data_IF_450066546561
#
_entry.id   IF_450066546561
#
_cell.length_a   1.000
_cell.length_b   1.000
_cell.length_c   1.000
_cell.angle_alpha   90.00
_cell.angle_beta   90.00
_cell.angle_gamma   90.00
#
_symmetry.space_group_name_H-M   'P 1'
#
loop_
_entity.id
_entity.type
_entity.pdbx_description
1 polymer ?
#
# COMPACT_ATOMS: atom_id res chain seq x y z
N UNK A 1 -16.59 -0.23 -9.16
CA UNK A 1 -15.72 0.98 -8.65
C UNK A 1 -15.78 1.52 -7.38
N UNK A 2 -15.47 1.50 -6.73
CA UNK A 2 -15.50 2.67 -5.12
C UNK A 2 -15.57 3.96 -5.11
N UNK A 3 -16.31 4.20 -5.28
CA UNK A 3 -16.65 6.02 -5.30
C UNK A 3 -16.24 6.80 -3.74
N UNK A 4 -15.05 6.69 -3.85
CA UNK A 4 -14.56 7.00 -2.31
C UNK A 4 -15.37 8.65 -1.58
N UNK A 5 -15.71 9.19 -2.25
CA UNK A 5 -16.91 10.51 -1.58
C UNK A 5 -17.26 10.20 -0.63
N UNK A 6 -19.36 8.44 -1.58
CA UNK A 6 -20.13 8.67 -1.05
C UNK A 6 -20.37 7.72 -0.46
N UNK A 7 -19.38 6.96 -0.34
CA UNK A 7 -19.22 5.10 0.23
C UNK A 7 -20.00 5.71 2.04
N UNK A 8 -21.04 4.95 2.77
CA UNK A 8 -21.06 4.39 3.97
C UNK A 8 -19.37 4.31 4.86
N UNK A 9 -19.80 4.59 5.87
CA UNK A 9 -18.46 4.29 6.79
C UNK A 9 -18.11 3.05 6.82
N UNK A 10 -18.88 2.01 6.74
CA UNK A 10 -18.87 0.30 6.61
C UNK A 10 -18.51 0.24 5.30
N UNK A 11 -17.89 -0.57 4.90
CA UNK A 11 -17.34 -1.57 4.06
C UNK A 11 -18.04 -2.88 3.96
N UNK A 12 -18.94 -3.22 5.21
CA UNK A 12 -19.62 -4.36 5.18
C UNK A 12 -19.01 -5.27 6.04
N UNK A 13 -19.07 -6.67 5.78
CA UNK A 13 -18.31 -7.94 6.80
C UNK A 13 -17.79 -8.23 6.14
N UNK A 14 -16.27 -8.89 6.59
CA UNK A 14 -15.67 -9.75 6.12
C UNK A 14 -16.30 -11.09 4.84
N UNK A 15 -15.86 -10.94 3.77
CA UNK A 15 -16.19 -12.61 3.41
C UNK A 15 -15.10 -13.89 4.08
N UNK A 16 -15.66 -15.38 3.62
CA UNK A 16 -15.35 -16.03 4.58
C UNK A 16 -14.14 -16.04 4.43
N UNK A 17 -13.20 -15.94 3.19
CA UNK A 17 -11.76 -15.69 3.27
C UNK A 17 -11.21 -14.84 4.40
N UNK A 18 -11.51 -13.67 3.97
CA UNK A 18 -11.58 -12.97 5.14
C UNK A 18 -11.07 -12.99 6.19
N UNK A 19 -12.58 -13.57 6.76
CA UNK A 19 -12.88 -14.20 7.97
C UNK A 19 -12.18 -15.12 8.84
N UNK A 20 -11.73 -15.89 7.54
CA UNK A 20 -10.49 -17.15 7.83
C UNK A 20 -9.45 -16.90 7.94
N UNK A 21 -9.17 -15.55 7.26
CA UNK A 21 -7.61 -14.93 7.85
C UNK A 21 -7.26 -14.28 9.07
N UNK A 22 -8.51 -13.26 9.01
CA UNK A 22 -8.71 -12.62 10.57
C UNK A 22 -8.92 -13.92 11.75
N UNK A 23 -9.47 -14.75 11.84
CA UNK A 23 -9.26 -15.82 12.84
C UNK A 23 -8.07 -16.53 13.10
N UNK A 24 -7.28 -16.80 12.15
CA UNK A 24 -6.18 -17.17 12.11
C UNK A 24 -5.08 -16.67 12.58
N UNK A 25 -5.24 -14.95 12.33
CA UNK A 25 -4.35 -13.71 12.76
C UNK A 25 -4.97 -13.60 14.21
N UNK A 26 -5.80 -13.83 14.90
CA UNK A 26 -6.29 -14.03 16.09
C UNK A 26 -5.74 -15.36 17.18
N UNK A 27 -4.76 -16.24 16.55
CA UNK A 27 -4.72 -17.51 17.06
C UNK A 27 -3.49 -17.36 17.26
N UNK A 28 -2.63 -16.40 16.39
CA UNK A 28 -0.78 -15.86 16.90
C UNK A 28 -0.77 -14.97 16.58
N UNK A 29 -1.14 -13.81 17.20
CA UNK A 29 -1.20 -12.45 17.11
C UNK A 29 0.25 -11.86 16.84
N UNK A 30 1.54 -12.89 17.21
CA UNK A 30 2.93 -12.39 16.98
C UNK A 30 3.23 -12.69 15.35
N UNK A 31 2.62 -13.63 14.74
CA UNK A 31 3.16 -13.78 13.32
C UNK A 31 2.04 -13.05 12.66
N UNK A 32 2.55 -12.05 11.70
CA UNK A 32 1.74 -11.30 11.20
C UNK A 32 1.87 -12.03 9.55
N UNK A 33 0.43 -12.82 9.14
CA UNK A 33 0.01 -13.07 8.21
C UNK A 33 0.07 -12.20 6.96
N UNK A 34 0.98 -11.54 6.84
CA UNK A 34 1.31 -10.73 5.51
C UNK A 34 1.86 -11.34 4.08
N UNK A 35 1.47 -11.25 2.77
CA UNK A 35 2.27 -10.99 1.57
C UNK A 35 2.99 -9.57 1.56
N UNK A 36 4.21 -10.17 1.35
CA UNK A 36 5.34 -9.71 1.09
C UNK A 36 6.45 -9.48 -0.37
N UNK A 37 6.66 -8.10 -1.12
CA UNK A 37 7.28 -8.47 -2.27
C UNK A 37 8.28 -7.11 -2.34
N UNK A 38 9.11 -6.87 -3.41
CA UNK A 38 9.72 -5.84 -3.95
C UNK A 38 9.95 -6.10 -5.52
N UNK A 39 10.25 -5.22 -6.58
CA UNK A 39 10.08 -4.93 -7.75
C UNK A 39 11.83 -3.95 -7.44
N UNK A 40 12.46 -4.91 -8.33
CA UNK A 40 14.08 -4.01 -8.59
C UNK A 40 13.43 -3.19 -10.12
N UNK A 41 13.99 -2.12 -9.59
CA UNK A 41 13.92 -0.96 -10.68
C UNK A 41 15.15 -0.39 -10.77
N UNK A 42 15.69 -0.92 -12.28
CA UNK A 42 17.60 -0.42 -12.95
C UNK A 42 17.42 0.92 -13.60
N UNK A 43 16.69 1.75 -13.39
CA UNK A 43 16.98 2.89 -13.44
C UNK A 43 16.37 4.34 -12.37
N UNK A 44 16.79 5.53 -12.97
CA UNK A 44 16.21 6.56 -11.99
C UNK A 44 14.50 6.93 -11.51
N UNK A 45 14.48 6.91 -10.38
CA UNK A 45 12.74 7.09 -10.03
C UNK A 45 13.09 8.74 -9.61
N UNK A 46 11.79 8.99 -10.17
CA UNK A 46 11.26 9.90 -9.69
C UNK A 46 10.23 9.96 -8.55
N UNK A 47 10.61 9.98 -7.44
CA UNK A 47 9.92 10.10 -6.35
C UNK A 47 8.71 10.57 -6.04
N UNK A 48 8.54 11.59 -6.36
CA UNK A 48 7.13 12.60 -6.19
C UNK A 48 6.23 11.97 -7.40
N UNK A 49 6.44 11.22 -8.59
CA UNK A 49 5.80 10.70 -9.38
C UNK A 49 5.43 9.52 -8.91
N UNK A 50 6.24 8.79 -8.91
CA UNK A 50 5.78 7.22 -7.92
C UNK A 50 5.27 7.36 -6.76
N UNK A 51 5.03 8.63 -5.74
CA UNK A 51 4.15 8.69 -4.90
C UNK A 51 2.88 9.35 -5.06
N UNK A 52 3.14 10.32 -6.54
CA UNK A 52 1.21 10.41 -6.82
C UNK A 52 1.07 9.04 -7.51
N UNK A 53 1.89 8.37 -7.91
CA UNK A 53 1.21 6.99 -8.69
C UNK A 53 0.52 5.64 -7.43
N UNK A 54 1.42 6.04 -6.45
CA UNK A 54 0.62 5.09 -5.10
C UNK A 54 -0.59 5.55 -4.37
N UNK A 55 -0.64 6.92 -4.34
CA UNK A 55 -1.74 7.93 -3.79
C UNK A 55 -3.04 7.42 -4.76
N UNK A 56 -2.78 7.61 -6.80
CA UNK A 56 -4.11 7.52 -7.07
C UNK A 56 -4.64 5.84 -7.26
N UNK A 57 -3.38 4.66 -7.04
CA UNK A 57 -3.97 3.14 -6.89
C UNK A 57 -4.66 3.44 -5.50
N UNK A 58 -4.53 4.09 -4.28
CA UNK A 58 -4.94 4.23 -2.89
C UNK A 58 -6.38 4.55 -3.50
N UNK A 59 -6.46 5.74 -3.68
CA UNK A 59 -8.27 6.54 -4.52
C UNK A 59 -8.51 5.62 -5.17
N UNK A 60 -8.32 4.81 -6.16
CA UNK A 60 -8.66 3.52 -7.16
C UNK A 60 -9.56 2.56 -6.45
N UNK A 61 -8.61 1.59 -5.83
CA UNK A 61 -9.21 1.06 -5.15
C UNK A 61 -9.54 0.86 -3.75
N UNK A 62 -9.09 1.78 -2.89
CA UNK A 62 -9.72 2.03 -1.27
C UNK A 62 -9.14 1.30 -0.64
N UNK A 63 -8.78 0.64 -1.19
CA UNK A 63 -7.57 -1.10 0.15
C UNK A 63 -7.03 0.11 1.23
N UNK A 64 -5.90 0.82 0.60
CA UNK A 64 -5.34 0.90 1.93
C UNK A 64 -5.75 2.11 2.94
N UNK A 65 -7.57 2.11 2.68
CA UNK A 65 -7.88 3.14 3.62
C UNK A 65 -9.15 2.76 3.95
N UNK A 66 -8.76 0.93 3.83
CA UNK A 66 -9.42 -0.14 4.40
C UNK A 66 -9.28 -0.51 6.09
N UNK A 67 -9.88 -0.53 6.85
CA UNK A 67 -9.40 -0.89 8.25
C UNK A 67 -10.39 -1.66 8.64
N UNK A 68 -10.18 -2.48 9.61
CA UNK A 68 -10.94 -3.59 10.37
C UNK A 68 -11.47 -2.35 11.41
N UNK A 69 -12.45 -3.03 11.71
CA UNK A 69 -13.37 -2.72 13.48
C UNK A 69 -14.14 -3.89 13.92
N UNK A 70 -14.45 -3.47 15.08
CA UNK A 70 -15.88 -4.36 15.61
C UNK A 70 -16.57 -4.01 15.71
N UNK A 71 -17.92 -4.83 15.44
CA UNK A 71 -18.92 -4.06 15.54
C UNK A 71 -19.84 -5.52 15.99
N UNK A 72 -20.48 -4.96 17.36
CA UNK A 72 -21.53 -6.19 18.14
C UNK A 72 -20.51 -7.45 18.45
N UNK A 73 -18.83 -7.13 18.33
CA UNK A 73 -17.99 -8.48 18.23
C UNK A 73 -17.42 -9.10 17.30
N UNK A 74 -18.20 -8.59 16.03
CA UNK A 74 -17.83 -9.09 14.37
C UNK A 74 -16.73 -8.42 13.88
N UNK A 75 -15.80 -9.03 13.06
CA UNK A 75 -15.06 -7.81 12.24
C UNK A 75 -15.97 -7.22 11.34
N UNK A 76 -15.86 -6.15 10.69
CA UNK A 76 -16.43 -5.59 9.74
C UNK A 76 -15.04 -4.29 8.92
N UNK A 77 -14.80 -4.45 8.12
CA UNK A 77 -13.80 -3.26 7.39
C UNK A 77 -14.98 -2.25 7.08
N UNK A 78 -14.36 -0.81 7.96
CA UNK A 78 -14.59 0.63 7.64
C UNK A 78 -13.43 1.14 6.75
N UNK A 79 -14.54 2.52 6.22
CA UNK A 79 -13.24 3.70 6.16
C UNK A 79 -12.78 4.14 6.52
N UNK A 80 -11.19 4.02 6.52
CA UNK A 80 -10.73 4.96 7.76
C UNK A 80 -10.41 6.29 6.79
N UNK A 81 -11.10 7.84 6.65
CA UNK A 81 -11.01 9.16 6.11
C UNK A 81 -9.71 9.32 6.18
N UNK A 82 -9.21 9.14 7.35
CA UNK A 82 -7.82 10.06 7.84
C UNK A 82 -6.86 9.44 7.44
N UNK A 83 -7.07 7.90 7.03
CA UNK A 83 -5.45 7.31 6.59
C UNK A 83 -5.80 7.93 5.25
N UNK A 84 -6.07 8.36 4.31
CA UNK A 84 -5.11 9.00 3.16
C UNK A 84 -4.00 9.92 3.48
N UNK A 85 -4.43 11.53 4.72
CA UNK A 85 -4.29 12.05 5.21
C UNK A 85 -2.78 11.71 6.26
N UNK A 86 -2.96 10.27 6.70
CA UNK A 86 -1.88 9.48 7.59
C UNK A 86 -0.76 8.54 6.79
N UNK A 87 -1.38 8.10 5.51
CA UNK A 87 -0.59 7.81 4.45
C UNK A 87 0.50 8.52 4.37
N UNK A 88 1.30 8.60 4.93
CA UNK A 88 2.64 9.27 5.15
C UNK A 88 3.10 9.17 3.59
N UNK A 89 3.22 9.68 2.43
CA UNK A 89 3.67 9.25 1.57
C UNK A 89 4.54 8.26 1.37
N UNK A 90 4.94 7.62 0.22
CA UNK A 90 5.96 6.33 -0.45
C UNK A 90 6.90 6.82 0.62
N UNK A 91 7.34 5.74 1.81
CA UNK A 91 8.39 5.84 2.24
C UNK A 91 9.77 5.72 1.35
N UNK A 92 10.72 7.03 1.35
CA UNK A 92 11.65 6.99 0.64
C UNK A 92 12.36 6.68 1.85
N UNK A 93 13.67 5.36 2.01
CA UNK A 93 14.79 4.71 2.32
C UNK A 93 16.10 5.15 2.13
N UNK A 94 17.01 5.84 2.20
CA UNK A 94 18.10 6.15 1.39
C UNK A 94 18.95 5.03 2.12
N UNK A 95 19.36 3.93 1.25
CA UNK A 95 20.41 3.50 1.81
C UNK A 95 21.96 2.83 0.91
N UNK A 96 21.89 4.23 -0.06
CA UNK A 96 23.45 4.48 -1.00
C UNK A 96 24.31 4.73 -0.03
N UNK A 97 24.79 5.04 1.37
CA UNK A 97 26.05 5.57 2.18
C UNK A 97 25.86 3.79 2.96
N UNK A 98 24.97 3.22 3.21
CA UNK A 98 25.12 1.35 3.51
C UNK A 98 26.61 1.01 3.23
N UNK A 99 27.62 0.26 3.77
CA UNK A 99 28.45 -0.60 3.14
C UNK A 99 28.26 -1.59 1.74
N UNK A 100 26.81 -2.19 2.35
CA UNK A 100 26.13 -2.79 1.18
C UNK A 100 24.55 -2.58 1.69
N UNK A 101 24.77 -2.07 0.54
CA UNK A 101 22.84 -1.35 0.64
C UNK A 101 21.96 -2.00 -0.27
N UNK A 102 22.37 -3.69 -0.79
CA UNK A 102 21.48 -4.59 -1.23
C UNK A 102 21.24 -5.07 0.26
N UNK A 103 22.43 -5.61 1.23
CA UNK A 103 22.23 -6.46 2.21
C UNK A 103 21.05 -5.70 3.39
N UNK A 104 21.49 -4.55 3.18
CA UNK A 104 20.48 -3.73 3.83
C UNK A 104 19.26 -3.28 3.78
N UNK A 105 19.19 -3.23 2.39
CA UNK A 105 17.33 -2.97 1.76
C UNK A 105 17.05 -4.99 2.26
N UNK A 106 17.49 -5.98 2.08
CA UNK A 106 16.92 -7.35 2.24
C UNK A 106 16.49 -7.30 3.75
N UNK A 107 17.24 -6.54 4.72
CA UNK A 107 17.33 -6.61 6.28
C UNK A 107 16.29 -5.89 6.82
N UNK A 108 15.96 -4.98 5.80
CA UNK A 108 15.24 -3.83 6.10
C UNK A 108 13.30 -4.34 5.85
N UNK A 109 13.39 -4.71 4.70
CA UNK A 109 12.17 -6.31 4.31
C UNK A 109 11.97 -7.04 4.87
N UNK A 110 13.07 -7.66 5.46
CA UNK A 110 12.88 -8.60 6.55
C UNK A 110 12.13 -8.24 8.19
N UNK A 111 12.91 -7.25 8.37
CA UNK A 111 12.53 -6.57 9.77
C UNK A 111 11.30 -6.36 9.69
N UNK A 112 10.49 -5.55 8.55
CA UNK A 112 9.50 -4.76 8.08
C UNK A 112 8.33 -5.88 8.25
N UNK A 113 8.98 -7.08 7.75
CA UNK A 113 7.79 -8.59 7.35
C UNK A 113 7.81 -9.24 8.56
N UNK A 114 8.60 -9.22 9.62
CA UNK A 114 8.27 -10.22 10.76
C UNK A 114 7.77 -9.09 11.54
N UNK A 115 7.33 -7.88 11.57
CA UNK A 115 7.14 -7.16 12.76
C UNK A 115 5.39 -7.20 13.03
N UNK A 116 5.19 -7.71 14.34
CA UNK A 116 3.48 -7.81 14.45
C UNK A 116 2.85 -7.00 14.00
N UNK A 117 1.52 -6.68 13.64
CA UNK A 117 0.61 -5.87 13.22
C UNK A 117 -0.78 -6.19 14.14
N UNK A 118 -1.17 -5.10 14.75
CA UNK A 118 -2.26 -4.92 15.45
C UNK A 118 -3.51 -4.71 14.32
N UNK A 119 -4.49 -5.34 13.96
CA UNK A 119 -5.14 -5.95 13.05
C UNK A 119 -6.19 -4.73 12.85
N UNK A 120 -6.55 -4.03 14.35
CA UNK A 120 -7.13 -3.00 14.37
C UNK A 120 -6.56 -1.18 14.28
N UNK A 121 -5.54 -1.59 14.86
CA UNK A 121 -4.60 -0.32 15.31
C UNK A 121 -3.51 0.10 14.30
N UNK A 122 -3.01 -0.65 13.62
CA UNK A 122 -2.35 -0.67 12.12
C UNK A 122 -2.80 -0.50 10.91
N UNK A 123 -2.32 0.23 10.09
CA UNK A 123 -1.91 0.14 8.69
C UNK A 123 -1.58 -1.44 8.10
N UNK A 124 -2.52 -2.06 7.07
CA UNK A 124 -2.22 -3.06 7.15
C UNK A 124 -1.51 -3.04 5.74
N UNK A 125 -1.37 -1.97 4.75
CA UNK A 125 -0.01 -2.32 3.53
C UNK A 125 0.78 -1.32 4.20
N UNK A 126 1.77 -1.57 3.85
CA UNK A 126 2.71 -1.10 3.68
C UNK A 126 3.94 -0.84 2.11
N UNK A 127 4.52 0.81 2.21
CA UNK A 127 4.95 0.73 0.83
C UNK A 127 6.18 1.51 0.96
N UNK A 128 6.85 1.36 -0.07
CA UNK A 128 8.35 2.24 0.50
C UNK A 128 9.17 2.06 -0.64
N UNK A 129 9.82 2.53 -1.30
CA UNK A 129 11.19 2.53 -1.83
C UNK A 129 12.77 3.25 -1.58
N UNK A 130 13.40 2.08 -1.77
CA UNK A 130 14.70 1.34 -0.93
C UNK A 130 15.91 2.12 -2.13
N UNK A 131 16.05 2.94 -1.71
CA UNK A 131 17.69 3.07 -2.63
C UNK A 131 18.60 2.81 -2.14
N UNK A 132 19.17 2.19 -4.00
CA UNK A 132 20.31 1.48 -3.68
C UNK A 132 21.69 1.79 -3.71
N UNK A 133 21.39 2.59 -5.33
CA UNK A 133 22.04 3.44 -5.92
C UNK A 133 21.55 4.65 -6.41
N UNK A 134 22.07 5.36 -7.59
CA UNK A 134 21.31 6.54 -8.21
C UNK A 134 20.27 5.59 -8.80
N UNK A 135 21.03 4.73 -9.33
CA UNK A 135 20.13 4.50 -10.63
C UNK A 135 19.04 2.28 -10.68
N UNK A 136 19.20 2.11 -9.15
CA UNK A 136 18.31 1.22 -8.38
C UNK A 136 17.77 1.51 -7.66
N UNK A 137 16.56 1.17 -7.38
CA UNK A 137 15.91 0.91 -6.29
C UNK A 137 15.23 0.25 -6.04
N UNK A 138 14.59 -0.36 -5.20
CA UNK A 138 13.81 -1.44 -4.64
C UNK A 138 12.25 -0.85 -4.39
N UNK A 139 11.02 -0.88 -4.91
CA UNK A 139 10.19 -1.35 -4.32
C UNK A 139 9.35 -2.40 -3.76
N UNK A 140 8.82 -1.77 -2.39
CA UNK A 140 8.62 -2.46 -1.67
C UNK A 140 7.04 -2.62 -1.38
N UNK A 141 6.42 -3.82 -1.87
CA UNK A 141 4.99 -3.62 -1.04
C UNK A 141 4.75 -4.72 0.25
N UNK A 142 4.32 -4.77 1.10
CA UNK A 142 4.06 -5.44 2.09
C UNK A 142 2.10 -5.23 2.50
N UNK A 143 1.49 -6.76 2.64
CA UNK A 143 0.10 -6.12 2.81
C UNK A 143 -0.66 -7.25 3.46
N UNK A 144 -1.39 -7.51 4.83
CA UNK A 144 -2.14 -8.11 5.20
C UNK A 144 -3.03 -8.86 4.43
N UNK A 145 -2.97 -10.13 4.68
CA UNK A 145 -3.58 -11.23 3.49
C UNK A 145 -5.26 -10.93 3.95
N UNK A 146 -5.78 -10.31 5.05
CA UNK A 146 -7.28 -9.80 5.16
C UNK A 146 -7.50 -8.75 4.53
N UNK A 147 -6.63 -7.83 4.04
CA UNK A 147 -6.91 -6.99 2.64
C UNK A 147 -6.39 -7.23 1.17
N UNK A 148 -5.59 -8.63 0.99
CA UNK A 148 -5.01 -8.83 -0.55
C UNK A 148 -4.94 -10.45 -0.74
N UNK A 149 -5.30 -10.92 -1.63
CA UNK A 149 -4.91 -11.93 -2.48
C UNK A 149 -3.88 -11.28 -3.60
N UNK A 150 -2.90 -12.47 -3.85
CA UNK A 150 -1.91 -12.16 -4.86
C UNK A 150 -2.83 -11.20 -5.82
N UNK A 151 -3.74 -11.79 -6.29
CA UNK A 151 -4.26 -10.89 -7.66
C UNK A 151 -4.49 -9.06 -7.44
N UNK A 152 -5.14 -9.08 -5.64
CA UNK A 152 -5.50 -7.90 -5.88
C UNK A 152 -4.17 -7.33 -5.73
N UNK A 153 -3.18 -7.83 -5.30
CA UNK A 153 -1.41 -7.22 -4.99
C UNK A 153 -0.72 -6.93 -6.25
N UNK A 154 -1.13 -8.10 -7.39
CA UNK A 154 -1.13 -8.32 -9.05
C UNK A 154 -1.40 -6.50 -9.22
N UNK A 155 -2.62 -6.22 -9.29
CA UNK A 155 -3.31 -5.15 -10.15
C UNK A 155 -3.09 -4.20 -9.62
N UNK A 156 -3.08 -3.87 -8.05
CA UNK A 156 -2.58 -2.57 -7.32
C UNK A 156 -1.65 -2.44 -7.61
N UNK A 157 0.03 -2.89 -8.19
CA UNK A 157 0.86 -2.79 -8.57
C UNK A 157 0.78 -2.40 -10.12
N UNK A 158 -0.11 -2.62 -10.41
CA UNK A 158 0.29 -2.40 -11.75
C UNK A 158 -0.77 -1.43 -12.19
N UNK A 159 -1.31 -0.88 -11.48
CA UNK A 159 -2.16 0.65 -11.57
C UNK A 159 -0.98 1.94 -11.16
N UNK A 160 -0.55 0.88 -10.21
CA UNK A 160 0.93 2.53 -9.75
C UNK A 160 1.62 2.20 -11.21
N UNK A 161 2.16 0.81 -11.53
CA UNK A 161 3.00 1.28 -12.60
C UNK A 161 2.38 1.79 -13.94
N UNK A 162 1.18 1.66 -14.29
CA UNK A 162 0.79 2.22 -15.09
C UNK A 162 0.50 4.34 -15.11
N UNK A 163 0.03 4.33 -13.75
CA UNK A 163 -0.46 5.55 -13.11
C UNK A 163 1.34 6.62 -13.19
N UNK A 164 2.52 5.62 -12.81
CA UNK A 164 4.05 6.17 -12.95
C UNK A 164 4.04 6.42 -14.48
N UNK A 165 3.54 5.36 -15.30
CA UNK A 165 4.59 5.92 -16.78
C UNK A 165 3.52 6.63 -17.18
N UNK A 166 2.22 7.43 -16.45
CA UNK A 166 1.51 8.29 -17.08
C UNK A 166 0.76 7.71 -18.58
N UNK A 167 0.48 6.15 -18.29
CA UNK A 167 -0.60 5.57 -19.00
C UNK A 167 -1.88 5.33 -18.76
N UNK A 168 -2.18 5.85 -17.34
CA UNK A 168 -3.40 5.64 -16.80
C UNK A 168 -4.06 6.86 -17.29
N UNK A 169 -5.27 6.82 -18.51
CA UNK A 169 -5.61 7.57 -19.65
C UNK A 169 -5.99 9.38 -18.32
N UNK A 170 -5.15 10.04 -18.97
CA UNK A 170 -5.34 11.36 -18.75
C UNK A 170 -6.89 11.96 -18.41
N UNK A 171 -6.98 12.43 -16.92
CA UNK A 171 -8.59 13.22 -16.75
C UNK A 171 -8.08 14.09 -15.64
N UNK A 172 -7.73 15.46 -16.16
CA UNK A 172 -7.63 16.70 -15.13
C UNK A 172 -6.06 17.49 -15.74
N UNK A 173 -5.60 17.85 -16.52
CA UNK A 173 -5.24 19.08 -16.79
C UNK A 173 -6.78 19.94 -16.90
N UNK A 174 -6.79 20.84 -16.33
CA UNK A 174 -7.64 21.99 -16.40
C UNK A 174 -6.36 23.17 -16.68
N UNK A 175 -6.02 23.12 -18.34
CA UNK A 175 -5.61 24.32 -19.16
C UNK A 175 -5.83 25.39 -18.78
N UNK A 176 -6.47 26.09 -17.72
CA UNK A 176 -7.18 27.55 -17.37
C UNK A 176 -6.37 28.32 -19.18
N UNK A 177 -7.29 27.99 -20.19
CA UNK A 177 -6.50 28.99 -21.20
C UNK A 177 -7.09 30.40 -20.53
N UNK A 178 -5.82 31.05 -20.25
CA UNK A 178 -5.88 32.59 -20.26
C UNK A 178 -5.53 33.26 -21.41
N UNK A 179 -6.49 33.49 -22.29
CA UNK A 179 -6.50 34.66 -23.33
C UNK A 179 -7.25 35.76 -23.47
N UNK A 180 -6.74 37.23 -23.56
CA UNK A 180 -5.79 38.03 -23.45
C UNK A 180 -6.48 38.96 -22.37
#
# INVERSE_FOLDING_TARGET
MLNYRTQPDSLGSLTAGQRSMWAVQQLRPEVPYDIAGFLAIDHHVEVERLTVACESAAAHFGTQCARLSLVDGEPVFIVDRQLPQKLQSLRCIDLRAEPDPVEAAHRWMNDNYHRPIDLFGDQLTDLALLRITDNLSYFYLRAHHVLFDGYGAYNFIRHIAAAYSGSVGGHHRRQLLRMP
#
